data_IF_381558541693
#
_entry.id   IF_381558541693
#
_cell.length_a   1.000
_cell.length_b   1.000
_cell.length_c   1.000
_cell.angle_alpha   90.00
_cell.angle_beta   90.00
_cell.angle_gamma   90.00
#
_symmetry.space_group_name_H-M   'P 1'
#
loop_
_entity.id
_entity.type
_entity.pdbx_description
1 polymer ?
#
# COMPACT_ATOMS: atom_id res chain seq x y z
N UNK A 1 -7.64 11.92 14.76
CA UNK A 1 -6.16 12.60 14.52
C UNK A 1 -5.45 12.29 13.81
N UNK A 2 -4.71 12.97 12.93
CA UNK A 2 -3.87 11.98 12.42
C UNK A 2 -2.16 12.89 12.91
N UNK A 3 -1.51 11.60 13.41
CA UNK A 3 -0.63 12.55 14.32
C UNK A 3 0.68 13.11 13.46
N UNK A 4 0.55 14.04 13.81
CA UNK A 4 1.59 15.07 13.78
C UNK A 4 3.09 14.40 13.39
N UNK A 5 3.49 14.36 12.61
CA UNK A 5 4.95 13.62 12.16
C UNK A 5 6.05 14.52 11.92
N UNK A 6 6.16 15.59 12.09
CA UNK A 6 7.03 16.83 11.29
C UNK A 6 8.62 16.18 12.40
N UNK A 7 8.72 15.66 13.62
CA UNK A 7 9.72 15.60 14.14
C UNK A 7 10.24 14.28 14.11
N UNK A 8 9.59 12.86 13.51
CA UNK A 8 9.27 11.52 13.83
C UNK A 8 10.35 11.11 12.85
N UNK A 9 11.25 10.48 12.67
CA UNK A 9 12.27 9.90 11.74
C UNK A 9 11.16 8.23 11.72
N UNK A 10 10.73 7.82 10.94
CA UNK A 10 10.16 7.02 10.04
C UNK A 10 10.82 6.02 9.75
N UNK A 11 12.12 6.00 10.37
CA UNK A 11 12.97 4.90 10.59
C UNK A 11 12.49 3.43 11.30
N UNK A 12 12.49 2.05 11.03
CA UNK A 12 12.16 0.82 11.77
C UNK A 12 10.40 0.83 11.77
N UNK A 13 9.63 1.72 10.92
CA UNK A 13 8.17 1.69 10.87
C UNK A 13 8.14 0.62 9.57
N UNK A 14 7.06 -0.32 9.40
CA UNK A 14 6.69 -1.09 8.15
C UNK A 14 5.26 -0.52 7.86
N UNK A 15 5.62 -0.04 6.47
CA UNK A 15 3.92 0.55 5.86
C UNK A 15 3.34 -0.97 5.23
N UNK A 16 2.66 -1.46 5.48
CA UNK A 16 1.52 -2.19 4.37
C UNK A 16 0.89 -1.37 3.71
N UNK A 17 0.84 -1.29 2.42
CA UNK A 17 0.16 -0.85 0.97
C UNK A 17 -0.46 -1.89 0.43
N UNK A 18 -2.07 -1.53 0.73
CA UNK A 18 -2.72 -2.71 -0.51
C UNK A 18 -2.56 -1.80 -1.77
N UNK A 19 -2.69 -2.16 -2.30
CA UNK A 19 -2.82 -2.17 -4.14
C UNK A 19 -3.49 -3.53 -4.78
N UNK A 20 -3.97 -2.95 -6.13
CA UNK A 20 -4.87 -3.71 -6.99
C UNK A 20 -3.79 -3.88 -7.57
N UNK A 21 -3.93 -4.60 -8.96
CA UNK A 21 -3.23 -4.97 -9.93
C UNK A 21 -3.46 -4.58 -11.22
N UNK A 22 -3.26 -3.53 -11.81
CA UNK A 22 -3.70 -2.59 -12.90
C UNK A 22 -2.59 -1.75 -12.98
N UNK A 23 -2.15 -2.19 -14.65
CA UNK A 23 -1.01 -1.92 -15.75
C UNK A 23 -1.65 0.03 -15.89
N UNK A 24 -0.79 0.53 -16.05
CA UNK A 24 0.90 0.56 -15.89
C UNK A 24 1.36 0.88 -14.44
N UNK A 25 0.33 1.03 -13.57
CA UNK A 25 0.85 1.51 -12.42
C UNK A 25 1.35 0.41 -11.42
N UNK A 26 0.61 -1.08 -11.40
CA UNK A 26 1.01 -2.13 -10.22
C UNK A 26 1.25 -3.67 -11.69
N UNK A 27 2.01 -4.12 -11.27
CA UNK A 27 1.89 -5.66 -12.59
C UNK A 27 2.93 -6.62 -11.28
N UNK A 28 2.79 -7.86 -12.07
CA UNK A 28 3.74 -8.94 -11.53
C UNK A 28 5.18 -8.43 -12.56
N UNK A 29 6.15 -8.47 -11.89
CA UNK A 29 7.38 -8.80 -12.58
C UNK A 29 7.67 -9.97 -13.47
N UNK A 30 7.78 -9.70 -14.33
CA UNK A 30 8.48 -10.85 -15.70
C UNK A 30 9.67 -11.23 -15.19
N UNK A 31 9.99 -12.62 -14.77
CA UNK A 31 11.32 -13.34 -14.15
C UNK A 31 11.70 -14.69 -14.91
N UNK A 32 12.64 -14.87 -14.98
CA UNK A 32 12.75 -16.42 -15.12
C UNK A 32 13.09 -17.25 -14.11
N UNK A 33 13.01 -16.61 -13.10
CA UNK A 33 12.76 -17.06 -11.83
C UNK A 33 12.06 -16.54 -10.79
N UNK A 34 11.53 -17.44 -10.06
CA UNK A 34 10.11 -16.84 -8.67
C UNK A 34 11.01 -15.84 -7.75
N UNK A 35 10.21 -15.35 -7.56
CA UNK A 35 10.60 -13.95 -7.06
C UNK A 35 9.38 -14.22 -5.50
N UNK A 36 9.67 -13.45 -4.62
CA UNK A 36 9.24 -13.19 -3.47
C UNK A 36 9.09 -12.18 -2.93
N UNK A 37 7.97 -12.00 -1.98
CA UNK A 37 7.80 -10.62 -1.28
C UNK A 37 7.28 -9.49 -2.08
N UNK A 38 8.07 -7.98 -2.20
CA UNK A 38 7.98 -7.11 -2.64
C UNK A 38 8.46 -7.18 -4.19
N UNK A 39 9.72 -8.19 -4.54
CA UNK A 39 10.68 -8.15 -5.59
C UNK A 39 9.40 -8.77 -6.75
N UNK A 40 8.23 -9.14 -6.73
CA UNK A 40 7.35 -9.72 -7.22
C UNK A 40 6.47 -9.01 -7.77
N UNK A 41 6.43 -7.76 -7.85
CA UNK A 41 6.08 -6.36 -8.30
C UNK A 41 6.77 -5.47 -8.88
N UNK A 42 6.41 -4.62 -10.14
CA UNK A 42 6.77 -3.68 -10.84
C UNK A 42 5.68 -2.59 -11.41
N UNK A 43 6.22 -1.66 -11.38
CA UNK A 43 5.28 -0.43 -11.91
C UNK A 43 5.27 0.54 -11.26
N UNK A 44 5.15 1.74 -11.61
CA UNK A 44 4.61 3.54 -11.52
C UNK A 44 4.41 3.53 -10.00
N UNK A 45 3.60 2.40 -9.45
CA UNK A 45 2.97 2.85 -8.32
C UNK A 45 4.16 2.34 -7.60
N UNK A 46 4.80 1.24 -7.51
CA UNK A 46 5.70 0.31 -6.91
C UNK A 46 7.55 1.19 -6.70
N UNK A 47 7.65 1.69 -7.42
CA UNK A 47 8.62 2.46 -7.51
C UNK A 47 8.18 4.02 -6.85
N UNK A 48 7.23 4.42 -7.09
CA UNK A 48 7.04 5.72 -6.13
C UNK A 48 6.84 5.13 -4.80
N UNK A 49 6.33 4.33 -4.22
CA UNK A 49 6.70 3.94 -2.75
C UNK A 49 7.75 3.65 -2.34
N UNK A 50 8.92 2.90 -3.28
CA UNK A 50 10.06 2.76 -2.64
C UNK A 50 10.50 3.81 -2.48
N UNK A 51 10.34 4.69 -3.58
CA UNK A 51 11.43 6.13 -3.19
C UNK A 51 11.26 6.62 -2.34
N UNK A 52 9.70 6.99 -1.70
CA UNK A 52 9.16 7.34 -0.59
C UNK A 52 9.62 6.60 0.63
N UNK A 53 9.61 5.54 0.91
CA UNK A 53 10.59 4.90 1.31
C UNK A 53 11.89 4.83 1.40
N UNK A 54 12.88 4.79 0.70
CA UNK A 54 13.74 5.39 0.98
C UNK A 54 14.29 6.98 1.06
N UNK A 55 13.49 8.12 1.11
CA UNK A 55 13.53 9.02 1.05
C UNK A 55 13.20 9.41 3.06
N UNK A 56 12.20 8.61 3.57
CA UNK A 56 11.87 8.85 4.51
C UNK A 56 12.13 7.54 5.54
N UNK A 57 12.57 6.70 5.29
CA UNK A 57 13.48 5.88 5.93
C UNK A 57 12.33 4.25 6.19
N UNK A 58 11.24 4.03 5.97
CA UNK A 58 10.62 3.41 6.60
C UNK A 58 10.49 1.64 5.85
N UNK A 59 10.25 1.31 5.61
CA UNK A 59 9.48 -0.21 5.08
C UNK A 59 8.30 -0.30 4.51
N UNK A 60 8.56 -0.89 2.94
CA UNK A 60 7.51 -1.20 2.36
C UNK A 60 6.68 -2.82 2.30
N UNK A 61 5.45 -3.21 2.58
CA UNK A 61 4.97 -4.33 2.36
C UNK A 61 3.94 -4.05 1.73
N UNK A 62 3.88 -4.67 0.54
CA UNK A 62 2.90 -4.46 -0.51
C UNK A 62 1.99 -5.89 -0.39
N UNK A 63 0.71 -5.63 -0.24
CA UNK A 63 -0.40 -6.87 -0.32
C UNK A 63 -1.47 -6.07 -1.37
N UNK A 64 -1.42 -7.43 -2.16
CA UNK A 64 -2.58 -7.08 -3.23
C UNK A 64 -3.84 -6.95 -2.60
N UNK A 65 -5.16 -6.17 -3.42
CA UNK A 65 -5.90 -6.69 -2.74
C UNK A 65 -7.45 -6.64 -3.68
N UNK A 66 -8.44 -7.07 -3.81
CA UNK A 66 -9.65 -7.10 -4.90
C UNK A 66 -10.74 -6.34 -4.30
N UNK A 67 -10.06 -5.60 -2.78
CA UNK A 67 -11.40 -4.84 -2.55
C UNK A 67 -11.85 -3.49 -3.44
N UNK A 68 -13.10 -2.88 -4.09
CA UNK A 68 -13.09 -1.89 -4.25
C UNK A 68 -12.45 -0.69 -3.56
N UNK A 69 -12.59 0.19 -4.07
CA UNK A 69 -11.86 1.70 -3.56
C UNK A 69 -12.67 1.92 -2.59
N UNK A 70 -13.92 1.70 -1.93
CA UNK A 70 -14.94 1.97 -0.81
C UNK A 70 -15.22 3.51 -1.07
N UNK A 71 -15.77 3.41 0.44
CA UNK A 71 -16.76 4.68 0.49
C UNK A 71 -17.49 4.46 1.65
N UNK A 72 -18.27 5.42 1.84
CA UNK A 72 -19.19 5.38 3.42
C UNK A 72 -20.54 5.02 2.77
N UNK A 73 -21.11 4.02 2.94
CA UNK A 73 -22.35 3.37 3.13
C UNK A 73 -23.82 3.70 4.52
N UNK A 74 -24.43 4.60 3.95
CA UNK A 74 -25.70 5.11 4.93
C UNK A 74 -26.23 4.28 5.41
N UNK A 75 -26.70 3.11 4.62
CA UNK A 75 -27.93 2.18 5.46
C UNK A 75 -27.39 1.39 6.29
N UNK A 76 -26.02 1.33 6.46
CA UNK A 76 -25.47 0.67 7.41
C UNK A 76 -24.47 1.18 8.19
N UNK A 77 -24.55 2.69 8.43
CA UNK A 77 -23.29 3.27 9.04
C UNK A 77 -22.24 3.07 9.09
N UNK A 78 -21.59 2.24 7.81
CA UNK A 78 -20.06 2.01 7.98
C UNK A 78 -19.47 2.13 6.77
N UNK A 79 -17.96 2.64 6.68
CA UNK A 79 -17.28 2.15 5.47
C UNK A 79 -17.35 0.99 4.73
N UNK A 80 -16.95 0.62 3.32
CA UNK A 80 -16.81 -0.42 3.06
C UNK A 80 -15.23 -0.39 1.64
N UNK A 81 -14.90 -1.75 1.31
CA UNK A 81 -13.46 -1.26 0.74
C UNK A 81 -12.51 -1.04 1.16
N UNK A 82 -11.43 -0.47 0.40
CA UNK A 82 -9.99 -0.30 0.78
C UNK A 82 -10.52 1.00 2.05
N UNK A 83 -10.82 2.30 1.85
CA UNK A 83 -11.47 2.60 2.36
C UNK A 83 -11.87 2.23 4.07
N UNK A 84 -12.29 0.96 4.21
CA UNK A 84 -12.75 0.34 5.18
C UNK A 84 -11.38 -0.08 6.65
N UNK A 85 -10.58 -0.61 5.61
CA UNK A 85 -9.07 -1.39 6.12
C UNK A 85 -8.47 -0.57 6.31
N UNK A 86 -8.30 0.50 5.81
CA UNK A 86 -7.62 1.71 6.87
C UNK A 86 -7.97 2.00 7.81
N UNK A 87 -9.22 2.64 7.71
CA UNK A 87 -10.49 3.05 9.03
C UNK A 87 -9.88 1.89 9.77
N UNK A 88 -9.89 0.36 10.12
CA UNK A 88 -9.47 -0.26 10.58
C UNK A 88 -8.07 -0.94 11.03
N UNK A 89 -7.15 -0.62 10.66
CA UNK A 89 -6.17 -0.47 10.14
C UNK A 89 -5.81 -2.17 10.22
N UNK A 90 -5.93 -2.69 8.84
CA UNK A 90 -5.60 -3.60 8.34
C UNK A 90 -4.81 -3.72 6.92
#
# INVERSE_FOLDING_TARGET
MVPDMSGVSMKNYTFTILVEMVEPFTYLKESATSLEGNDRYEGFAIDLFEKLADDLGFICDFKVTNLSYGGWKDSINQSYGVVREIEQGR
#
